data_IF_360002235783
#
_entry.id   IF_360002235783
#
_cell.length_a   1.000
_cell.length_b   1.000
_cell.length_c   1.000
_cell.angle_alpha   90.00
_cell.angle_beta   90.00
_cell.angle_gamma   90.00
#
_symmetry.space_group_name_H-M   'P 1'
#
loop_
_entity.id
_entity.type
_entity.pdbx_description
1 polymer ?
#
# COMPACT_ATOMS: atom_id res chain seq x y z
N UNK A 1 -3.26 0.89 -19.49
CA UNK A 1 -4.65 1.27 -19.22
C UNK A 1 -5.70 0.00 -19.50
N UNK A 2 -5.22 -1.61 -19.55
CA UNK A 2 -6.06 -2.70 -19.84
C UNK A 2 -6.04 -3.28 -17.92
N UNK A 3 -4.85 -2.81 -17.33
CA UNK A 3 -4.77 -3.66 -16.05
C UNK A 3 -5.26 -2.92 -14.71
N UNK A 4 -5.26 -1.37 -15.51
CA UNK A 4 -6.05 -0.70 -14.34
C UNK A 4 -7.54 -0.90 -14.48
N UNK A 5 -8.50 -1.08 -15.75
CA UNK A 5 -9.62 -1.57 -15.54
C UNK A 5 -10.07 -2.82 -15.31
N UNK A 6 -8.73 -3.91 -15.13
CA UNK A 6 -8.91 -5.16 -14.69
C UNK A 6 -8.67 -4.98 -13.12
N UNK A 7 -8.34 -4.06 -12.60
CA UNK A 7 -8.50 -3.93 -11.45
C UNK A 7 -9.34 -3.31 -10.72
N UNK A 8 -10.25 -2.64 -11.43
CA UNK A 8 -11.54 -1.84 -11.23
C UNK A 8 -12.79 -3.00 -11.14
N UNK A 9 -12.58 -4.12 -11.82
CA UNK A 9 -13.54 -5.41 -11.99
C UNK A 9 -13.27 -6.50 -11.07
N UNK A 10 -11.84 -6.49 -10.51
CA UNK A 10 -11.45 -7.45 -9.93
C UNK A 10 -12.36 -7.40 -8.88
N UNK A 11 -11.87 -6.12 -8.01
CA UNK A 11 -12.13 -4.97 -6.54
C UNK A 11 -13.70 -5.08 -6.60
N UNK A 12 -14.40 -4.59 -7.65
CA UNK A 12 -15.77 -4.72 -7.65
C UNK A 12 -16.46 -5.89 -7.65
N UNK A 13 -15.81 -6.83 -8.30
CA UNK A 13 -16.62 -8.24 -8.09
C UNK A 13 -16.12 -8.60 -6.36
N UNK A 14 -15.53 -8.76 -5.74
CA UNK A 14 -14.36 -9.11 -4.29
C UNK A 14 -15.63 -8.80 -3.31
N UNK A 15 -15.79 -7.28 -3.93
CA UNK A 15 -16.87 -6.49 -2.66
C UNK A 15 -18.35 -6.39 -2.96
N UNK A 16 -18.34 -6.98 -4.25
CA UNK A 16 -20.17 -6.87 -4.39
C UNK A 16 -21.14 -8.46 -4.70
N UNK A 17 -19.33 -8.75 -5.39
CA UNK A 17 -20.24 -10.23 -4.95
C UNK A 17 -20.62 -11.50 -3.64
N UNK A 18 -20.01 -10.95 -2.53
CA UNK A 18 -20.09 -11.52 -1.66
C UNK A 18 -21.38 -10.13 -0.81
N UNK A 19 -21.18 -8.89 -0.85
CA UNK A 19 -22.12 -8.39 -0.62
C UNK A 19 -23.97 -8.45 -0.92
N UNK A 20 -23.98 -9.31 -2.30
CA UNK A 20 -25.04 -9.70 -2.94
C UNK A 20 -25.87 -8.63 -3.36
N UNK A 21 -25.00 -7.32 -3.01
CA UNK A 21 -25.71 -5.85 -3.83
C UNK A 21 -25.32 -4.73 -4.10
N UNK A 22 -25.46 -4.08 -5.03
CA UNK A 22 -24.71 -2.95 -5.07
C UNK A 22 -25.29 -1.80 -4.70
N UNK A 23 -25.99 -1.78 -3.60
CA UNK A 23 -26.64 -0.88 -2.36
C UNK A 23 -25.57 -0.31 -1.63
N UNK A 24 -24.09 -1.36 -1.52
CA UNK A 24 -23.35 -1.45 -0.71
C UNK A 24 -22.35 0.13 -1.03
N UNK A 25 -22.86 1.31 -0.21
CA UNK A 25 -22.42 2.12 -0.57
C UNK A 25 -20.75 2.88 -0.19
N UNK A 26 -20.52 2.13 0.63
CA UNK A 26 -19.04 1.85 1.38
C UNK A 26 -18.23 1.64 -0.04
N UNK A 27 -18.59 0.46 -0.63
CA UNK A 27 -17.78 0.28 -2.03
C UNK A 27 -17.50 0.69 -2.66
N UNK A 28 -18.36 1.54 -3.23
CA UNK A 28 -18.51 2.40 -4.25
C UNK A 28 -17.54 3.50 -3.75
N UNK A 29 -17.51 4.08 -1.97
CA UNK A 29 -16.88 5.27 -1.55
C UNK A 29 -15.09 5.25 -1.78
N UNK A 30 -15.10 3.33 -1.47
CA UNK A 30 -13.52 2.75 -1.26
C UNK A 30 -12.54 2.97 -3.12
N UNK A 31 -13.74 2.24 -3.90
CA UNK A 31 -13.37 2.47 -5.11
C UNK A 31 -13.03 4.04 -5.74
N UNK A 32 -14.32 4.82 -5.23
CA UNK A 32 -13.91 6.01 -6.02
C UNK A 32 -12.41 6.48 -5.55
N UNK A 33 -12.39 6.45 -4.06
CA UNK A 33 -10.90 7.19 -3.34
C UNK A 33 -9.97 6.16 -3.63
N UNK A 34 -9.91 5.02 -4.10
CA UNK A 34 -8.60 4.27 -4.16
C UNK A 34 -8.24 4.75 -5.86
N UNK A 35 -9.48 4.57 -6.89
CA UNK A 35 -9.37 4.53 -8.29
C UNK A 35 -8.47 5.52 -9.21
N UNK A 36 -9.81 6.70 -8.26
CA UNK A 36 -9.89 8.19 -9.08
C UNK A 36 -8.52 8.98 -8.76
N UNK A 37 -7.90 9.42 -7.94
CA UNK A 37 -6.57 9.76 -7.32
C UNK A 37 -5.78 8.73 -8.45
N UNK A 38 -5.30 7.37 -8.29
CA UNK A 38 -4.62 6.74 -8.99
C UNK A 38 -4.89 6.87 -10.39
N UNK A 39 -5.86 6.78 -11.18
CA UNK A 39 -6.27 7.58 -12.37
C UNK A 39 -5.18 8.64 -12.91
N UNK A 40 -6.21 9.89 -11.94
CA UNK A 40 -5.60 11.26 -13.01
C UNK A 40 -4.09 10.85 -12.32
N UNK A 41 -3.53 10.58 -11.12
CA UNK A 41 -1.93 10.55 -11.32
C UNK A 41 -1.33 9.68 -12.55
N UNK A 42 -2.13 8.40 -13.12
CA UNK A 42 -1.59 7.80 -14.19
C UNK A 42 -1.34 8.85 -15.05
N UNK A 43 -2.58 9.42 -15.56
CA UNK A 43 -2.49 10.24 -16.29
C UNK A 43 -0.98 11.22 -16.42
N UNK A 44 -1.28 11.99 -15.29
CA UNK A 44 0.05 13.45 -15.03
C UNK A 44 1.09 12.52 -15.84
N UNK A 45 1.45 11.08 -15.40
CA UNK A 45 2.61 10.26 -15.13
C UNK A 45 2.88 9.96 -16.59
N UNK A 46 1.52 9.82 -17.34
CA UNK A 46 1.64 9.29 -19.17
C UNK A 46 2.32 10.41 -19.61
N UNK A 47 1.53 12.01 -19.42
CA UNK A 47 1.83 13.00 -20.19
C UNK A 47 3.35 13.40 -19.56
N UNK A 48 3.99 13.44 -18.23
CA UNK A 48 5.08 13.69 -17.99
C UNK A 48 6.25 12.82 -18.21
N UNK A 49 6.28 11.54 -17.76
CA UNK A 49 7.09 10.76 -17.68
C UNK A 49 6.67 9.31 -18.02
N UNK A 50 6.30 8.77 -19.53
CA UNK A 50 5.93 7.36 -19.98
C UNK A 50 6.70 5.97 -19.77
N UNK A 51 7.45 6.26 -19.97
CA UNK A 51 8.84 5.12 -19.55
C UNK A 51 8.72 5.43 -17.76
N UNK A 52 8.68 5.37 -17.17
CA UNK A 52 8.85 5.61 -15.60
C UNK A 52 6.97 5.00 -14.82
N UNK A 53 6.23 5.10 -16.30
CA UNK A 53 4.93 4.43 -15.68
C UNK A 53 4.77 2.46 -16.49
N UNK A 54 5.78 3.05 -17.60
CA UNK A 54 5.64 1.40 -17.96
C UNK A 54 6.60 0.47 -17.18
N UNK A 55 7.92 0.84 -16.91
CA UNK A 55 8.64 0.55 -15.47
C UNK A 55 8.06 -0.29 -14.35
N UNK A 56 6.93 0.51 -13.68
CA UNK A 56 6.67 0.17 -12.28
C UNK A 56 5.33 -0.40 -12.71
N UNK A 57 4.59 -0.60 -13.73
CA UNK A 57 3.64 -1.28 -14.48
C UNK A 57 4.18 -3.19 -15.09
N UNK A 58 5.52 -3.11 -15.01
CA UNK A 58 5.93 -4.39 -15.54
C UNK A 58 7.07 -4.84 -14.45
N UNK A 59 7.26 -4.20 -13.46
CA UNK A 59 8.33 -4.50 -12.82
C UNK A 59 7.64 -5.67 -11.81
N UNK A 60 8.18 -7.45 -12.13
CA UNK A 60 8.16 -8.41 -11.46
C UNK A 60 8.94 -8.99 -10.34
N UNK A 61 8.86 -9.37 -9.13
CA UNK A 61 9.21 -9.70 -8.44
C UNK A 61 10.30 -10.98 -8.44
N UNK A 62 11.41 -10.72 -8.58
CA UNK A 62 11.83 -11.92 -9.24
C UNK A 62 12.86 -12.82 -8.07
N UNK A 63 12.87 -12.43 -6.59
CA UNK A 63 13.24 -13.02 -5.34
C UNK A 63 12.15 -13.85 -5.37
N UNK A 64 12.49 -15.31 -4.47
CA UNK A 64 11.68 -16.38 -4.38
C UNK A 64 10.96 -15.76 -2.65
N UNK A 65 11.60 -15.40 -1.84
CA UNK A 65 10.75 -14.97 -0.42
C UNK A 65 10.32 -13.68 -0.75
N UNK A 66 10.12 -12.95 -1.48
CA UNK A 66 9.27 -11.91 -1.95
C UNK A 66 8.17 -12.33 -2.66
N UNK A 67 7.97 -13.32 -3.57
CA UNK A 67 6.81 -14.14 -4.40
C UNK A 67 5.90 -14.47 -3.27
N UNK A 68 6.48 -15.12 -2.20
CA UNK A 68 5.60 -15.57 -1.11
C UNK A 68 5.01 -14.96 0.09
N UNK A 69 5.72 -13.60 -0.03
CA UNK A 69 5.20 -12.42 0.92
C UNK A 69 4.07 -11.43 0.07
N UNK A 70 4.74 -11.54 -1.56
CA UNK A 70 2.95 -11.13 -2.66
C UNK A 70 2.42 -11.96 -2.33
N UNK A 71 2.34 -13.04 -2.52
CA UNK A 71 1.27 -14.23 -2.73
C UNK A 71 0.23 -14.17 -1.59
N UNK A 72 0.68 -14.42 -0.14
CA UNK A 72 0.21 -14.64 1.23
C UNK A 72 -0.66 -12.80 1.26
N UNK A 73 0.33 -11.55 0.93
CA UNK A 73 -0.64 -10.24 1.08
C UNK A 73 -1.58 -10.15 0.11
N UNK A 74 -1.68 -10.57 -1.58
CA UNK A 74 -2.32 -11.22 -2.06
C UNK A 74 -4.08 -11.51 -1.61
N UNK A 75 -3.39 -12.80 -1.00
CA UNK A 75 -4.55 -13.56 -0.59
C UNK A 75 -5.25 -12.96 0.72
N UNK A 76 -4.60 -11.79 1.57
CA UNK A 76 -5.51 -11.63 2.74
C UNK A 76 -5.71 -10.42 2.08
N UNK A 77 -5.36 -9.88 1.03
CA UNK A 77 -6.44 -8.77 0.06
C UNK A 77 -7.83 -8.74 -0.06
N UNK A 78 -7.71 -10.33 -0.65
CA UNK A 78 -8.95 -11.30 -1.26
C UNK A 78 -9.99 -11.31 -0.03
N UNK A 79 -8.93 -11.83 1.32
CA UNK A 79 -10.25 -12.21 2.50
C UNK A 79 -10.53 -10.84 2.46
N UNK A 80 -9.68 -9.80 2.73
CA UNK A 80 -10.43 -8.90 3.60
C UNK A 80 -11.23 -8.05 2.85
N UNK A 81 -11.58 -8.38 1.49
CA UNK A 81 -12.69 -7.42 0.64
C UNK A 81 -13.68 -8.44 0.79
N UNK A 82 -13.36 -10.06 0.54
CA UNK A 82 -14.29 -10.36 0.79
C UNK A 82 -15.04 -10.78 1.65
N UNK A 83 -14.57 -10.86 3.37
CA UNK A 83 -15.02 -10.35 4.42
C UNK A 83 -16.17 -8.96 4.52
N UNK A 84 -15.25 -7.85 4.03
CA UNK A 84 -16.17 -6.86 4.13
C UNK A 84 -17.55 -7.09 3.26
N UNK A 85 -17.50 -7.46 2.27
CA UNK A 85 -18.59 -7.84 1.27
C UNK A 85 -19.77 -8.65 2.26
N UNK A 86 -19.17 -9.45 2.78
CA UNK A 86 -20.12 -10.39 3.62
C UNK A 86 -20.40 -9.83 4.94
N UNK A 87 -19.55 -8.87 5.51
CA UNK A 87 -20.14 -8.33 7.19
C UNK A 87 -21.09 -7.32 6.48
N UNK A 88 -21.11 -6.67 5.24
CA UNK A 88 -22.20 -6.05 4.74
C UNK A 88 -23.89 -6.72 4.76
N UNK A 89 -23.39 -8.03 4.21
CA UNK A 89 -24.68 -8.36 3.85
C UNK A 89 -25.41 -9.39 5.00
N UNK A 90 -24.49 -9.74 6.26
CA UNK A 90 -24.78 -9.93 7.18
C UNK A 90 -25.11 -9.35 8.19
N UNK A 91 -24.54 -7.72 8.30
CA UNK A 91 -24.43 -7.05 9.37
C UNK A 91 -23.44 -6.88 10.21
N UNK A 92 -22.87 -8.28 10.41
CA UNK A 92 -21.58 -8.51 11.42
C UNK A 92 -21.82 -7.69 13.13
N UNK A 93 -20.62 -6.51 11.81
CA UNK A 93 -20.51 -5.39 12.77
C UNK A 93 -20.82 -4.06 11.81
N UNK A 94 -21.79 -3.09 12.37
CA UNK A 94 -21.86 -1.90 11.37
C UNK A 94 -21.37 -0.79 12.36
N UNK A 95 -20.37 0.13 11.54
CA UNK A 95 -19.77 1.39 12.01
C UNK A 95 -20.53 2.40 11.82
N UNK A 96 -20.62 3.46 12.65
CA UNK A 96 -21.24 4.68 12.65
C UNK A 96 -20.50 4.96 10.84
N UNK A 97 -21.12 6.27 10.40
CA UNK A 97 -20.73 6.47 9.60
C UNK A 97 -19.72 7.75 9.51
N UNK A 98 -19.81 7.98 10.46
CA UNK A 98 -18.88 9.07 11.05
C UNK A 98 -17.44 8.43 10.75
N UNK A 99 -16.95 7.44 11.69
CA UNK A 99 -16.15 6.45 11.24
C UNK A 99 -15.74 6.04 10.07
N UNK A 100 -16.57 6.05 9.50
CA UNK A 100 -16.04 5.95 7.74
C UNK A 100 -15.46 6.90 6.74
N UNK A 101 -16.19 7.98 7.42
CA UNK A 101 -16.28 9.49 6.63
C UNK A 101 -14.26 9.95 7.09
N UNK A 102 -14.00 9.93 8.73
CA UNK A 102 -13.03 9.93 9.18
C UNK A 102 -12.02 9.38 8.81
N UNK A 103 -11.81 7.98 8.59
CA UNK A 103 -10.98 6.47 7.90
C UNK A 103 -11.15 7.38 6.26
N UNK A 104 -12.43 7.29 6.01
CA UNK A 104 -11.73 8.32 4.00
C UNK A 104 -11.18 9.50 4.47
N UNK A 105 -11.25 10.21 5.04
CA UNK A 105 -10.18 11.08 5.01
C UNK A 105 -8.63 10.79 5.47
N UNK A 106 -8.80 9.81 5.91
CA UNK A 106 -7.61 9.39 7.10
C UNK A 106 -6.66 8.92 5.23
N UNK A 107 -7.63 7.78 4.71
CA UNK A 107 -6.83 7.69 4.12
C UNK A 107 -6.34 7.91 2.73
N UNK A 108 -7.21 9.53 2.50
CA UNK A 108 -6.85 10.38 1.19
C UNK A 108 -5.32 11.02 2.09
N UNK A 109 -5.29 11.35 3.11
CA UNK A 109 -4.25 11.98 3.58
C UNK A 109 -3.08 10.44 3.51
N UNK A 110 -2.99 9.44 3.89
CA UNK A 110 -2.22 8.26 3.70
C UNK A 110 -1.81 8.20 2.03
N UNK A 111 -2.84 8.16 1.02
CA UNK A 111 -2.46 8.70 -0.44
C UNK A 111 -1.54 9.67 -0.88
N UNK A 112 -1.95 11.25 -0.07
CA UNK A 112 -1.10 11.86 -0.47
C UNK A 112 0.76 11.68 0.34
N UNK A 113 0.35 11.10 1.64
CA UNK A 113 1.86 10.92 1.77
C UNK A 113 2.69 10.24 1.49
N UNK A 114 2.26 8.86 0.70
CA UNK A 114 2.46 8.00 -0.08
C UNK A 114 2.69 8.60 -1.48
N UNK A 115 2.10 9.19 -2.07
CA UNK A 115 2.93 10.40 -3.27
C UNK A 115 3.53 10.99 -2.95
N UNK A 116 4.14 11.71 -1.81
CA UNK A 116 5.10 12.66 -1.21
C UNK A 116 6.34 11.97 -1.26
N UNK A 117 6.44 10.71 -0.74
CA UNK A 117 7.51 9.46 -0.18
C UNK A 117 8.12 9.16 -2.12
N UNK A 118 6.94 8.87 -3.15
CA UNK A 118 7.54 8.43 -4.29
C UNK A 118 8.04 9.57 -4.60
N UNK A 119 8.00 11.17 -5.14
CA UNK A 119 8.23 12.50 -5.20
C UNK A 119 9.48 12.35 -4.27
N UNK A 120 9.90 12.05 -3.30
CA UNK A 120 11.53 11.82 -2.44
C UNK A 120 12.38 11.10 -3.07
N UNK A 121 12.00 10.19 -3.45
CA UNK A 121 12.71 8.80 -3.56
C UNK A 121 12.38 8.18 -5.60
N UNK A 122 13.67 8.83 -5.97
CA UNK A 122 13.53 8.69 -7.19
C UNK A 122 14.15 7.67 -7.77
N UNK A 123 14.46 6.52 -6.61
CA UNK A 123 15.17 4.82 -6.76
C UNK A 123 14.14 4.13 -6.27
N UNK A 124 13.00 4.74 -5.82
CA UNK A 124 12.03 3.82 -5.22
C UNK A 124 11.21 2.77 -6.64
N UNK A 125 11.95 1.15 -5.84
CA UNK A 125 11.25 0.80 -7.00
C UNK A 125 10.23 -0.42 -6.68
N UNK A 126 9.44 -1.30 -7.44
CA UNK A 126 8.61 -2.62 -6.62
C UNK A 126 9.46 -4.12 -6.12
N UNK A 127 10.73 -3.52 -6.61
CA UNK A 127 11.32 -5.01 -6.92
C UNK A 127 12.49 -4.54 -5.53
N UNK A 128 12.79 -5.66 -4.96
CA UNK A 128 14.06 -5.14 -3.49
C UNK A 128 15.65 -5.40 -4.79
N UNK A 129 16.01 -4.14 -5.29
CA UNK A 129 16.98 -4.83 -5.63
C UNK A 129 18.18 -3.54 -5.57
N UNK A 130 19.58 -3.03 -6.02
CA UNK A 130 19.75 -2.05 -5.59
C UNK A 130 20.25 -1.48 -6.99
N UNK A 131 19.79 -0.70 -7.29
CA UNK A 131 20.24 0.14 -8.87
C UNK A 131 21.34 0.72 -9.04
N UNK A 132 21.56 0.73 -10.28
CA UNK A 132 22.97 1.00 -10.66
C UNK A 132 23.51 2.95 -10.20
N UNK A 133 23.57 3.37 -9.55
CA UNK A 133 24.07 4.77 -9.24
C UNK A 133 23.17 5.20 -8.43
N UNK A 134 22.42 3.84 -7.69
CA UNK A 134 21.80 4.39 -6.28
C UNK A 134 22.25 4.86 -5.18
N UNK A 135 22.12 5.95 -4.62
CA UNK A 135 22.82 6.95 -3.60
C UNK A 135 21.48 6.68 -2.45
N UNK A 136 22.08 6.40 -1.28
CA UNK A 136 21.48 7.07 -0.35
C UNK A 136 20.34 8.23 0.19
N UNK A 137 19.22 8.42 0.18
CA UNK A 137 18.25 9.45 0.58
C UNK A 137 18.02 9.47 2.23
N UNK A 138 18.31 10.46 2.63
CA UNK A 138 18.68 11.06 3.85
C UNK A 138 17.46 12.53 4.30
N UNK A 139 17.21 12.62 3.38
CA UNK A 139 16.49 14.18 3.44
C UNK A 139 14.82 13.55 3.60
N UNK A 140 14.09 14.53 4.08
CA UNK A 140 12.69 14.60 4.97
C UNK A 140 12.18 13.59 5.24
N UNK A 141 11.16 12.73 4.50
CA UNK A 141 10.72 11.41 5.80
C UNK A 141 11.59 11.02 5.74
N UNK A 142 12.66 10.81 4.96
CA UNK A 142 13.66 9.27 5.03
C UNK A 142 14.60 9.42 6.08
N UNK A 143 14.78 10.91 6.36
CA UNK A 143 15.51 11.65 7.85
C UNK A 143 14.91 11.13 9.03
N UNK A 144 13.54 11.25 9.30
CA UNK A 144 13.08 10.31 10.18
C UNK A 144 13.00 8.69 10.39
N UNK A 145 12.43 8.24 9.21
CA UNK A 145 12.29 6.65 9.37
C UNK A 145 12.85 6.16 7.96
N UNK A 146 13.20 4.90 8.09
CA UNK A 146 14.21 4.49 6.64
C UNK A 146 13.23 3.61 5.64
N UNK A 147 12.11 3.38 6.52
CA UNK A 147 11.37 3.02 5.11
C UNK A 147 9.50 3.96 5.20
N UNK A 148 9.69 5.11 5.17
CA UNK A 148 8.49 5.93 4.92
C UNK A 148 7.63 5.63 3.70
N UNK A 149 7.87 4.80 2.75
CA UNK A 149 6.74 3.79 1.81
C UNK A 149 6.14 2.66 2.59
N UNK A 150 6.81 1.94 2.94
CA UNK A 150 6.06 1.48 3.95
C UNK A 150 5.32 1.64 5.51
N UNK A 151 5.33 2.59 6.06
CA UNK A 151 4.67 3.55 6.70
C UNK A 151 3.49 3.72 6.05
N UNK A 152 3.61 4.50 4.98
CA UNK A 152 2.50 5.03 4.43
C UNK A 152 1.76 4.45 3.85
N UNK A 153 1.94 2.90 2.79
CA UNK A 153 1.43 2.10 2.51
C UNK A 153 0.61 1.18 3.70
N UNK A 154 1.04 0.87 4.88
CA UNK A 154 0.43 -0.06 5.92
C UNK A 154 -0.84 1.07 6.40
N UNK A 155 -0.28 2.27 6.83
CA UNK A 155 -1.75 3.15 7.59
C UNK A 155 -2.71 3.14 5.95
N UNK A 156 -2.55 3.20 5.00
CA UNK A 156 -3.48 3.53 3.81
C UNK A 156 -4.07 1.81 3.86
N UNK A 157 -3.43 0.94 4.16
CA UNK A 157 -4.15 -0.15 4.35
C UNK A 157 -4.86 -0.58 5.01
N UNK A 158 -4.43 -0.15 6.24
CA UNK A 158 -5.38 -0.73 7.57
C UNK A 158 -6.56 0.61 7.50
N UNK A 159 -6.81 1.63 6.88
CA UNK A 159 -7.41 2.61 6.90
C UNK A 159 -8.54 1.60 5.89
N UNK A 160 -8.08 0.94 4.82
CA UNK A 160 -9.38 1.02 3.93
C UNK A 160 -10.24 0.19 4.59
N UNK A 161 -10.14 -1.21 4.99
CA UNK A 161 -11.11 -1.82 5.93
C UNK A 161 -12.34 -1.30 6.31
N UNK A 162 -11.48 0.04 7.46
CA UNK A 162 -12.83 1.43 7.93
C UNK A 162 -13.62 1.98 7.35
N UNK A 163 -12.96 2.07 5.99
CA UNK A 163 -13.44 2.98 4.81
C UNK A 163 -15.04 1.97 4.31
N UNK A 164 -14.70 0.71 4.27
CA UNK A 164 -15.69 -0.15 4.02
C UNK A 164 -16.43 -0.27 5.10
N UNK A 165 -16.17 0.17 6.13
CA UNK A 165 -16.96 -0.30 7.01
C UNK A 165 -17.24 -1.49 7.75
N UNK A 166 -15.95 -2.38 7.94
CA UNK A 166 -15.84 -3.36 8.18
C UNK A 166 -14.82 -3.73 9.62
N UNK A 167 -14.96 -3.40 10.69
CA UNK A 167 -14.03 -4.17 11.32
C UNK A 167 -13.76 -5.49 11.14
N UNK A 168 -14.03 -6.18 11.05
CA UNK A 168 -13.97 -7.80 10.84
C UNK A 168 -12.78 -7.71 10.13
N UNK A 169 -12.91 -7.12 9.04
CA UNK A 169 -12.04 -6.73 7.84
C UNK A 169 -10.23 -6.36 8.26
N UNK A 170 -11.04 -5.31 9.22
CA UNK A 170 -9.71 -4.28 10.13
C UNK A 170 -8.81 -5.26 10.76
N UNK A 171 -9.19 -6.57 11.94
CA UNK A 171 -8.86 -6.88 12.61
C UNK A 171 -8.01 -8.35 11.65
N UNK A 172 -8.43 -8.39 10.22
CA UNK A 172 -7.54 -9.46 9.42
C UNK A 172 -6.63 -8.86 8.75
N UNK A 173 -6.82 -7.20 8.24
CA UNK A 173 -5.81 -6.39 7.92
C UNK A 173 -4.49 -6.57 8.91
N UNK A 174 -3.91 -6.44 10.46
CA UNK A 174 -3.51 -6.56 11.09
C UNK A 174 -2.51 -7.45 11.09
N UNK A 175 -3.27 -8.54 10.38
CA UNK A 175 -1.82 -9.93 9.93
C UNK A 175 -1.06 -9.35 8.68
N UNK A 176 -1.22 -8.10 8.02
CA UNK A 176 0.09 -7.70 7.13
C UNK A 176 1.16 -7.18 7.69
N UNK A 177 0.98 -6.66 9.18
CA UNK A 177 2.45 -6.34 9.56
C UNK A 177 3.57 -7.26 10.03
N UNK A 178 2.80 -7.95 10.40
CA UNK A 178 4.58 -9.51 10.49
C UNK A 178 4.76 -9.68 9.11
N UNK A 179 4.17 -9.70 7.77
CA UNK A 179 4.45 -9.59 6.29
C UNK A 179 5.36 -8.76 5.72
N UNK A 180 5.10 -7.09 6.29
CA UNK A 180 6.14 -5.66 6.20
C UNK A 180 6.94 -5.93 6.92
N UNK A 181 7.25 -6.27 7.92
CA UNK A 181 7.80 -6.84 9.06
C UNK A 181 9.21 -7.42 8.62
N UNK A 182 8.78 -8.49 7.95
CA UNK A 182 9.11 -9.51 7.27
C UNK A 182 10.52 -9.05 6.22
N UNK A 183 9.62 -8.54 5.13
CA UNK A 183 9.53 -7.83 3.58
C UNK A 183 11.06 -6.55 4.05
N UNK A 184 10.87 -5.99 4.96
CA UNK A 184 11.64 -4.78 5.44
C UNK A 184 12.89 -5.14 5.75
N UNK A 185 13.04 -6.16 6.56
CA UNK A 185 14.34 -6.91 6.91
C UNK A 185 15.26 -7.57 5.69
N UNK A 186 14.26 -8.15 5.16
CA UNK A 186 14.57 -8.76 3.78
C UNK A 186 15.72 -7.36 2.86
N UNK A 187 14.84 -6.52 2.68
CA UNK A 187 15.64 -5.25 1.98
C UNK A 187 16.44 -4.30 2.88
N UNK A 188 16.92 -4.41 3.95
CA UNK A 188 17.65 -3.68 4.86
C UNK A 188 18.79 -4.40 4.52
N UNK A 189 18.81 -5.96 4.81
CA UNK A 189 19.80 -7.29 4.41
C UNK A 189 20.37 -6.71 2.90
N UNK A 190 19.34 -6.71 1.89
CA UNK A 190 20.28 -6.36 0.61
C UNK A 190 20.75 -4.86 0.70
N UNK A 191 20.36 -3.77 0.74
CA UNK A 191 21.16 -2.72 1.01
C UNK A 191 22.22 -2.57 2.04
N UNK A 192 22.14 -3.54 2.86
CA UNK A 192 23.72 -3.28 3.56
C UNK A 192 24.29 -4.25 3.38
N UNK A 193 24.30 -4.96 1.60
CA UNK A 193 25.40 -5.53 1.32
C UNK A 193 25.57 -4.89 -0.17
N UNK A 194 24.42 -4.32 -0.57
CA UNK A 194 24.65 -3.72 -2.22
C UNK A 194 24.63 -2.40 -2.34
N UNK A 195 24.67 -1.03 -1.31
CA UNK A 195 24.28 0.19 -1.26
C UNK A 195 25.25 0.66 -0.18
N UNK A 196 26.28 1.37 -0.95
CA UNK A 196 26.97 2.22 -0.24
C UNK A 196 26.66 3.35 0.81
N UNK A 197 27.00 4.00 1.83
CA UNK A 197 26.79 4.01 3.10
C UNK A 197 25.34 4.54 3.71
N UNK A 198 24.58 3.07 3.35
CA UNK A 198 23.87 2.68 4.07
C UNK A 198 23.49 2.38 5.37
N UNK A 199 25.25 1.63 5.61
CA UNK A 199 25.37 0.92 7.10
C UNK A 199 25.24 2.38 7.94
N UNK A 200 26.06 4.04 7.58
CA UNK A 200 26.22 5.06 8.10
C UNK A 200 24.61 5.68 8.44
N UNK A 201 23.67 5.70 7.34
CA UNK A 201 22.28 5.80 7.51
C UNK A 201 21.48 4.82 8.55
N UNK A 202 22.05 3.91 8.71
CA UNK A 202 21.26 3.48 9.87
C UNK A 202 21.86 3.68 11.18
N UNK A 203 22.76 3.75 11.44
CA UNK A 203 23.29 4.53 12.68
C UNK A 203 22.45 6.02 12.52
N UNK A 204 22.55 6.90 11.80
CA UNK A 204 21.90 8.07 11.89
C UNK A 204 20.19 8.25 11.96
N UNK A 205 19.58 7.46 11.10
CA UNK A 205 18.11 6.92 11.29
C UNK A 205 17.70 5.82 11.80
N UNK A 206 17.00 5.74 13.34
CA UNK A 206 16.97 4.47 13.87
C UNK A 206 16.14 4.25 13.73
N UNK A 207 14.67 4.31 13.74
CA UNK A 207 13.63 4.15 13.09
C UNK A 207 13.23 3.51 12.07
N UNK A 208 12.49 2.42 11.41
CA UNK A 208 12.15 1.51 10.28
C UNK A 208 11.13 2.36 9.99
N UNK A 209 9.91 2.27 10.49
CA UNK A 209 8.26 2.51 9.78
C UNK A 209 7.31 3.36 11.09
N UNK A 210 8.10 3.25 12.44
CA UNK A 210 7.17 3.74 13.33
C UNK A 210 8.36 4.83 13.86
N UNK A 211 7.72 6.42 13.96
CA UNK A 211 8.75 6.68 14.97
C UNK A 211 8.31 6.85 16.65
N UNK A 212 9.82 6.39 16.91
CA UNK A 212 9.68 5.96 18.71
C UNK A 212 9.31 5.05 18.94
N UNK A 213 9.21 4.25 18.10
CA UNK A 213 8.45 2.26 17.77
C UNK A 213 9.56 1.82 17.57
N UNK A 214 9.64 1.22 16.60
CA UNK A 214 10.39 0.88 15.13
C UNK A 214 10.78 1.24 13.96
#
# INVERSE_FOLDING_TARGET
MAKFFLGVVILGVLLFLPAGSFRYWNGWLLMGVLFVPMFVAGLILLAKNPQLLAKRLNAKEEQQEQKMVVALSGMLFIAVFVLAGLNWRFRWCVLPNWVVWIATALFLLFYILYAEVLRENTYLSRTIEVQENQKVIDTGLYGIVRHPMYMATTLLFLSLPLVLGSLVSFFVMLLYLPLIVKRIRNEERVLEMGLEGYKEYKKKVIYRMIPFIW
#
